data_IF_485175259772
#
_entry.id   IF_485175259772
#
_cell.length_a   1.000
_cell.length_b   1.000
_cell.length_c   1.000
_cell.angle_alpha   90.00
_cell.angle_beta   90.00
_cell.angle_gamma   90.00
#
_symmetry.space_group_name_H-M   'P 1'
#
loop_
_entity.id
_entity.type
_entity.pdbx_description
1 polymer ?
#
# COMPACT_ATOMS: atom_id res chain seq x y z
N UNK A 1 48.74 -48.22 23.90
CA UNK A 1 49.35 -47.17 23.67
C UNK A 1 48.84 -45.45 22.87
N UNK A 2 49.06 -44.70 23.69
CA UNK A 2 48.05 -43.45 23.59
C UNK A 2 49.56 -42.23 22.96
N UNK A 3 48.89 -41.50 22.09
CA UNK A 3 49.95 -40.05 21.69
C UNK A 3 48.99 -39.07 21.70
N UNK A 4 49.95 -38.25 22.32
CA UNK A 4 49.53 -37.35 23.03
C UNK A 4 49.26 -35.91 21.85
N UNK A 5 48.84 -34.43 22.31
CA UNK A 5 48.09 -33.62 21.54
C UNK A 5 49.53 -32.67 21.41
N UNK A 6 50.05 -32.30 20.52
CA UNK A 6 51.01 -30.66 20.42
C UNK A 6 50.19 -29.58 20.76
N UNK A 7 50.64 -28.58 21.69
CA UNK A 7 50.84 -27.96 22.17
C UNK A 7 51.31 -26.70 21.09
N UNK A 8 50.30 -26.08 20.80
CA UNK A 8 50.55 -24.55 19.79
C UNK A 8 51.07 -23.26 20.88
N UNK A 9 51.69 -22.98 20.76
CA UNK A 9 52.32 -22.37 21.37
C UNK A 9 51.72 -20.10 20.21
N UNK A 10 50.98 -19.54 21.29
CA UNK A 10 50.48 -18.08 20.63
C UNK A 10 51.50 -16.97 21.00
N UNK A 11 52.38 -16.46 20.19
CA UNK A 11 53.24 -15.68 19.82
C UNK A 11 52.36 -14.00 20.11
N UNK A 12 52.89 -13.10 21.16
CA UNK A 12 51.75 -11.83 21.15
C UNK A 12 53.10 -11.16 20.60
N UNK A 13 52.64 -10.06 18.85
CA UNK A 13 53.23 -9.10 18.81
C UNK A 13 52.70 -7.85 19.30
N UNK A 14 53.26 -7.49 19.84
CA UNK A 14 53.12 -5.96 20.53
C UNK A 14 53.65 -5.19 19.52
N UNK A 15 52.62 -4.41 18.99
CA UNK A 15 53.13 -2.84 18.24
C UNK A 15 53.07 -1.74 18.95
N UNK A 16 53.96 -0.71 19.05
CA UNK A 16 54.60 0.59 19.18
C UNK A 16 52.98 1.46 18.69
N UNK A 17 52.98 2.01 19.68
CA UNK A 17 52.30 3.22 19.49
C UNK A 17 52.82 4.72 18.94
N UNK A 18 52.95 5.07 17.52
CA UNK A 18 52.69 6.15 16.59
C UNK A 18 51.95 7.47 16.57
N UNK A 19 52.90 8.35 17.51
CA UNK A 19 51.43 9.72 17.47
C UNK A 19 51.80 9.83 16.58
N UNK A 20 50.41 10.05 15.94
CA UNK A 20 50.19 11.46 14.69
C UNK A 20 49.70 12.67 14.92
N UNK A 21 50.68 13.72 14.36
CA UNK A 21 49.70 15.18 14.96
C UNK A 21 48.82 15.66 13.92
N UNK A 22 47.30 16.37 14.74
CA UNK A 22 46.13 16.27 13.64
C UNK A 22 46.49 17.74 13.46
N UNK A 23 46.38 17.81 11.81
CA UNK A 23 47.05 18.92 11.38
C UNK A 23 44.79 19.28 11.08
N UNK A 24 44.77 20.62 11.81
CA UNK A 24 43.07 21.18 11.57
C UNK A 24 43.43 21.90 10.07
N UNK A 25 42.38 20.89 9.02
CA UNK A 25 41.97 21.63 7.65
C UNK A 25 40.95 22.27 8.19
N UNK A 26 40.48 23.56 8.24
CA UNK A 26 39.56 24.31 7.98
C UNK A 26 38.50 24.13 6.25
N UNK A 27 37.69 22.97 6.66
CA UNK A 27 36.73 22.82 5.62
C UNK A 27 35.73 24.03 5.69
N UNK A 28 35.62 24.97 4.79
CA UNK A 28 34.60 25.72 4.56
C UNK A 28 33.30 24.63 4.27
N UNK A 29 32.11 24.55 5.16
CA UNK A 29 31.45 23.81 4.68
C UNK A 29 30.29 24.34 4.00
N UNK A 30 29.95 24.22 2.81
CA UNK A 30 28.62 24.19 1.51
C UNK A 30 27.88 24.20 2.30
N UNK A 31 26.57 24.86 2.30
CA UNK A 31 25.39 24.23 2.74
C UNK A 31 24.56 23.73 1.68
N UNK A 32 24.55 22.22 1.92
CA UNK A 32 24.54 21.14 1.01
C UNK A 32 23.04 21.45 1.45
N UNK A 33 22.40 21.35 -0.02
CA UNK A 33 20.52 21.74 0.12
C UNK A 33 20.05 20.83 0.61
N UNK A 34 19.52 21.07 1.67
CA UNK A 34 18.52 19.95 2.37
C UNK A 34 17.69 19.73 1.38
N UNK A 35 17.54 18.03 1.20
CA UNK A 35 16.64 17.74 0.06
C UNK A 35 15.11 18.09 1.10
N UNK A 36 14.17 19.23 0.64
CA UNK A 36 12.89 19.38 1.39
C UNK A 36 12.11 17.96 1.70
N UNK A 37 12.20 17.94 3.13
CA UNK A 37 11.87 16.56 3.99
C UNK A 37 10.36 16.87 3.57
N UNK A 38 10.09 15.76 2.70
CA UNK A 38 8.38 15.76 3.29
C UNK A 38 7.44 15.48 4.18
N UNK A 39 6.31 16.18 4.22
CA UNK A 39 5.40 15.59 5.80
C UNK A 39 6.02 14.01 5.58
N UNK A 40 6.40 13.60 6.21
CA UNK A 40 5.80 12.02 6.86
C UNK A 40 4.28 12.32 7.49
N UNK A 41 3.62 11.06 7.06
CA UNK A 41 2.19 11.06 7.85
C UNK A 41 2.93 10.76 9.63
N UNK A 42 3.70 11.58 10.46
CA UNK A 42 4.47 10.95 11.67
C UNK A 42 3.33 11.84 12.70
N UNK A 43 2.15 11.23 12.67
CA UNK A 43 0.87 11.35 13.91
C UNK A 43 0.78 9.93 14.24
N UNK A 44 0.51 10.04 15.70
CA UNK A 44 -0.05 9.00 16.10
C UNK A 44 -2.01 8.72 15.95
N UNK A 45 -2.29 9.34 15.13
CA UNK A 45 -3.58 9.34 14.91
C UNK A 45 -4.00 9.10 13.06
N UNK A 46 -5.13 9.03 12.61
CA UNK A 46 -5.63 8.52 11.63
C UNK A 46 -4.75 9.27 10.38
N UNK A 47 -4.58 8.41 9.23
CA UNK A 47 -4.25 8.44 7.78
C UNK A 47 -4.59 9.95 7.31
N UNK A 48 -4.10 11.08 7.15
CA UNK A 48 -4.89 12.27 7.01
C UNK A 48 -4.32 12.25 5.13
N UNK A 49 -5.61 12.50 4.53
CA UNK A 49 -5.20 12.54 2.78
C UNK A 49 -4.57 13.74 2.78
N UNK A 50 -3.75 13.77 1.61
CA UNK A 50 -3.22 14.87 1.41
C UNK A 50 -4.50 16.29 0.48
N UNK A 51 -4.44 17.23 0.58
CA UNK A 51 -5.04 18.32 0.61
C UNK A 51 -5.66 18.62 -0.53
N UNK A 52 -4.25 18.62 -1.67
CA UNK A 52 -4.31 18.77 -3.23
C UNK A 52 -3.04 17.83 -3.38
N UNK A 53 -3.55 17.26 -5.10
CA UNK A 53 -3.03 16.10 -5.45
C UNK A 53 -3.14 14.81 -4.89
N UNK A 54 -2.48 13.57 -5.37
CA UNK A 54 -3.29 12.07 -4.92
C UNK A 54 -1.99 11.33 -4.90
N UNK A 55 -1.68 11.02 -3.73
CA UNK A 55 -0.73 9.91 -3.97
C UNK A 55 -0.80 8.83 -4.51
N UNK A 56 0.70 8.44 -4.60
CA UNK A 56 1.02 6.86 -5.67
C UNK A 56 1.45 5.85 -4.96
N UNK A 57 1.42 4.79 -4.70
CA UNK A 57 2.12 3.70 -4.35
C UNK A 57 1.73 2.82 -5.22
N UNK A 58 2.44 1.43 -4.93
CA UNK A 58 2.46 0.29 -5.65
C UNK A 58 1.82 -1.11 -4.44
N UNK A 59 1.39 -1.96 -5.13
CA UNK A 59 1.85 -3.52 -4.96
C UNK A 59 2.86 -4.37 -5.58
N UNK A 60 3.51 -4.52 -4.78
CA UNK A 60 4.40 -5.44 -5.59
C UNK A 60 4.40 -7.08 -5.17
N UNK A 61 5.01 -8.00 -5.57
CA UNK A 61 4.89 -9.37 -5.79
C UNK A 61 6.04 -9.44 -4.30
N UNK A 62 5.46 -9.94 -2.99
CA UNK A 62 6.18 -9.46 -2.03
C UNK A 62 7.04 -11.32 -1.51
N UNK A 63 6.83 -12.02 -2.40
CA UNK A 63 7.62 -13.19 -2.26
C UNK A 63 8.98 -13.24 -2.11
N UNK A 64 9.53 -14.57 -1.39
CA UNK A 64 10.82 -14.19 -1.02
C UNK A 64 11.58 -13.44 0.21
N UNK A 65 12.68 -13.18 0.71
CA UNK A 65 13.65 -12.93 1.83
C UNK A 65 12.75 -11.35 1.74
N UNK A 66 13.35 -10.97 3.17
CA UNK A 66 12.98 -9.57 3.78
C UNK A 66 13.76 -8.51 2.78
N UNK A 67 15.19 -8.81 2.61
CA UNK A 67 16.04 -8.12 1.32
C UNK A 67 15.65 -7.96 0.33
N UNK A 68 15.02 -9.04 -0.72
CA UNK A 68 14.04 -9.06 -1.96
C UNK A 68 13.12 -7.69 -2.02
N UNK A 69 12.52 -8.03 -0.57
CA UNK A 69 11.26 -7.06 -1.00
C UNK A 69 11.65 -5.40 -0.51
N UNK A 70 12.91 -5.68 0.24
CA UNK A 70 12.70 -3.83 0.12
C UNK A 70 13.49 -3.58 -0.98
N UNK A 71 14.45 -4.28 -1.54
CA UNK A 71 15.19 -4.36 -2.90
C UNK A 71 14.06 -3.59 -3.93
N UNK A 72 13.36 -4.73 -4.23
CA UNK A 72 12.14 -4.19 -4.98
C UNK A 72 11.46 -2.89 -5.05
N UNK A 73 11.27 -2.03 -3.59
CA UNK A 73 10.83 -1.17 -3.50
C UNK A 73 11.55 -0.27 -3.75
N UNK A 74 13.06 -0.32 -3.45
CA UNK A 74 14.03 1.04 -3.64
C UNK A 74 14.01 0.85 -5.08
N UNK A 75 13.94 -0.08 -6.13
CA UNK A 75 14.37 -0.41 -7.20
C UNK A 75 13.34 0.76 -7.96
N UNK A 76 12.20 0.27 -7.50
CA UNK A 76 11.16 1.32 -8.45
C UNK A 76 11.05 2.69 -7.99
N UNK A 77 11.39 3.10 -6.80
CA UNK A 77 11.78 4.77 -6.49
C UNK A 77 12.61 5.48 -6.74
N UNK A 78 13.73 4.29 -7.31
CA UNK A 78 14.76 4.84 -7.80
C UNK A 78 14.35 5.25 -9.82
N UNK A 79 13.73 4.29 -9.92
CA UNK A 79 13.18 4.63 -11.61
C UNK A 79 11.56 5.56 -11.37
N UNK A 80 10.91 5.91 -10.39
CA UNK A 80 10.30 6.77 -9.96
C UNK A 80 11.21 8.25 -9.93
N UNK A 81 12.20 8.26 -9.45
CA UNK A 81 13.03 9.06 -8.72
C UNK A 81 12.52 9.86 -7.76
N UNK A 82 11.26 9.23 -7.09
CA UNK A 82 10.95 9.58 -5.99
C UNK A 82 10.42 8.33 -4.86
N UNK A 83 10.21 8.47 -3.92
CA UNK A 83 10.12 7.51 -2.74
C UNK A 83 8.33 7.27 -3.13
N UNK A 84 7.19 6.10 -2.67
CA UNK A 84 6.32 6.07 -2.62
C UNK A 84 5.71 6.83 -1.66
N UNK A 85 3.94 6.76 -1.82
CA UNK A 85 3.52 7.53 -0.35
C UNK A 85 2.66 6.73 0.02
N UNK A 86 2.18 5.11 -0.52
CA UNK A 86 1.69 4.19 -0.34
C UNK A 86 2.62 2.64 -0.56
N UNK A 87 2.73 1.89 0.51
CA UNK A 87 3.29 0.46 0.35
C UNK A 87 2.14 -0.34 0.64
N UNK A 88 1.68 -1.28 -0.45
CA UNK A 88 0.27 -1.76 -0.21
C UNK A 88 0.91 -3.63 0.03
N UNK A 89 0.55 -4.02 0.91
CA UNK A 89 0.71 -5.14 1.89
C UNK A 89 -0.51 -6.32 2.43
N UNK A 90 -0.33 -7.30 1.82
CA UNK A 90 -1.39 -8.51 2.16
C UNK A 90 -0.79 -9.37 3.70
N UNK A 91 -1.58 -9.49 4.33
CA UNK A 91 -1.42 -10.00 5.51
C UNK A 91 -2.69 -11.13 5.89
N UNK A 92 -1.92 -12.26 6.10
CA UNK A 92 -2.65 -13.67 5.95
C UNK A 92 -3.64 -13.41 6.95
N UNK A 93 -4.42 -13.79 7.12
CA UNK A 93 -6.22 -14.08 8.92
C UNK A 93 -5.27 -13.74 10.33
N UNK A 94 -4.35 -15.03 10.18
CA UNK A 94 -3.74 -15.06 11.72
C UNK A 94 -2.40 -14.64 11.14
N UNK A 95 -1.72 -13.92 10.79
CA UNK A 95 -0.09 -13.35 10.46
C UNK A 95 -0.17 -12.39 11.22
N UNK A 96 0.84 -11.77 12.31
CA UNK A 96 0.84 -10.98 13.19
C UNK A 96 1.26 -9.58 12.42
N UNK A 97 0.55 -8.73 12.42
CA UNK A 97 0.84 -7.08 11.60
C UNK A 97 0.55 -5.88 13.07
N UNK A 98 1.11 -4.77 12.70
CA UNK A 98 2.14 -4.77 12.11
C UNK A 98 3.60 -5.31 12.09
N UNK A 99 4.05 -5.90 11.29
CA UNK A 99 5.47 -6.52 11.52
C UNK A 99 6.84 -5.42 11.22
N UNK A 100 7.51 -5.94 10.38
CA UNK A 100 8.70 -4.96 9.77
C UNK A 100 8.46 -4.70 8.69
N UNK A 101 7.91 -4.94 7.87
CA UNK A 101 7.68 -4.01 6.40
C UNK A 101 6.76 -2.71 6.59
N UNK A 102 6.00 -2.59 7.39
CA UNK A 102 4.85 -1.65 8.15
C UNK A 102 5.47 -0.59 8.83
N UNK A 103 6.35 -1.18 9.48
CA UNK A 103 7.57 -0.55 10.80
C UNK A 103 8.57 0.28 9.59
N UNK A 104 8.86 -0.42 8.72
CA UNK A 104 9.91 -0.19 7.83
C UNK A 104 9.32 1.02 6.83
N UNK A 105 8.54 1.03 6.31
CA UNK A 105 7.56 1.62 5.53
C UNK A 105 7.58 3.19 6.28
N UNK A 106 6.60 3.05 7.28
CA UNK A 106 6.61 3.99 8.32
C UNK A 106 7.74 5.15 8.54
N UNK A 107 9.06 4.08 8.54
CA UNK A 107 10.36 5.07 9.36
C UNK A 107 11.09 5.48 7.88
N UNK A 108 10.54 5.02 6.41
CA UNK A 108 10.75 5.96 4.90
C UNK A 108 9.87 6.57 4.82
N UNK A 109 8.76 6.98 5.42
CA UNK A 109 8.13 7.96 5.17
C UNK A 109 6.74 7.66 4.11
N UNK A 110 6.45 6.26 4.02
CA UNK A 110 5.32 5.61 3.75
C UNK A 110 4.27 5.08 4.39
N UNK A 111 3.13 5.02 3.63
CA UNK A 111 1.75 4.72 4.37
C UNK A 111 1.84 3.33 4.28
N UNK A 112 1.67 2.43 4.92
CA UNK A 112 1.35 1.18 5.04
C UNK A 112 0.18 0.55 4.66
N UNK A 113 -0.21 0.57 3.50
CA UNK A 113 -1.99 0.33 3.12
C UNK A 113 -1.80 -1.22 3.81
N UNK A 114 -2.40 -1.88 4.53
CA UNK A 114 -2.74 -3.48 5.07
C UNK A 114 -4.13 -4.05 4.19
N UNK A 115 -3.74 -4.69 3.40
CA UNK A 115 -4.94 -5.64 3.32
C UNK A 115 -4.95 -6.67 4.24
N UNK A 116 -6.13 -6.89 5.31
CA UNK A 116 -5.79 -8.11 6.14
C UNK A 116 -7.23 -9.55 5.20
N UNK A 117 -6.38 -10.35 5.27
CA UNK A 117 -7.01 -11.33 4.49
C UNK A 117 -8.15 -11.76 5.18
N UNK A 118 -9.02 -12.49 4.24
CA UNK A 118 -10.40 -12.91 4.35
C UNK A 118 -10.35 -13.73 5.54
N UNK A 119 -11.63 -13.82 6.13
CA UNK A 119 -11.97 -14.93 6.69
C UNK A 119 -13.64 -14.90 7.30
N UNK A 120 -14.24 -16.18 7.70
CA UNK A 120 -15.75 -16.70 7.15
C UNK A 120 -16.40 -15.35 8.08
N UNK A 121 -16.82 -14.74 7.45
CA UNK A 121 -18.37 -13.21 8.24
C UNK A 121 -18.87 -14.29 9.39
N UNK A 122 -19.72 -15.70 8.92
CA UNK A 122 -20.08 -16.23 10.54
C UNK A 122 -19.22 -16.77 11.06
N UNK A 123 -18.20 -16.88 10.98
CA UNK A 123 -16.98 -17.46 12.42
C UNK A 123 -16.77 -15.88 12.97
N UNK A 124 -16.48 -15.19 12.30
CA UNK A 124 -16.66 -13.51 12.83
C UNK A 124 -17.87 -13.05 13.90
N UNK A 125 -18.86 -13.43 13.05
CA UNK A 125 -20.15 -13.04 13.93
C UNK A 125 -20.23 -13.90 15.05
N UNK A 126 -19.93 -15.24 14.84
CA UNK A 126 -20.19 -15.90 15.99
C UNK A 126 -19.07 -15.63 17.66
N UNK A 127 -17.96 -14.60 17.36
CA UNK A 127 -17.27 -14.20 18.06
C UNK A 127 -15.94 -15.43 18.28
N UNK A 128 -15.85 -16.34 17.28
CA UNK A 128 -14.86 -17.31 17.24
C UNK A 128 -13.28 -16.35 17.25
N UNK A 129 -13.40 -15.10 16.76
CA UNK A 129 -12.08 -14.43 16.24
C UNK A 129 -12.16 -13.56 17.00
N UNK A 130 -12.85 -12.88 17.75
CA UNK A 130 -12.75 -12.05 18.98
C UNK A 130 -11.22 -12.02 19.27
N UNK A 131 -10.59 -13.33 20.09
CA UNK A 131 -9.45 -13.08 20.40
C UNK A 131 -7.98 -12.62 19.92
N UNK A 132 -8.26 -13.16 18.74
CA UNK A 132 -7.21 -12.45 17.20
C UNK A 132 -7.55 -11.36 17.45
N UNK A 133 -8.89 -10.72 16.91
CA UNK A 133 -9.04 -9.01 16.44
C UNK A 133 -8.60 -8.40 17.81
N UNK A 134 -8.66 -8.61 18.84
CA UNK A 134 -8.33 -8.17 20.07
C UNK A 134 -6.82 -7.72 19.88
N UNK A 135 -6.06 -9.06 19.74
CA UNK A 135 -4.44 -9.30 19.96
C UNK A 135 -3.95 -8.29 18.39
N UNK A 136 -4.47 -8.37 17.44
CA UNK A 136 -4.06 -7.43 16.42
C UNK A 136 -4.51 -5.70 16.69
N UNK A 137 -5.53 -5.69 17.25
CA UNK A 137 -5.95 -4.02 17.68
C UNK A 137 -5.15 -3.67 18.74
N UNK A 138 -4.45 -4.55 19.40
CA UNK A 138 -3.72 -4.27 20.83
C UNK A 138 -2.05 -4.07 20.24
N UNK A 139 -1.62 -4.81 19.32
CA UNK A 139 -0.33 -5.16 18.27
C UNK A 139 -0.38 -3.39 17.37
N UNK A 140 -1.51 -3.16 16.61
CA UNK A 140 -1.44 -1.93 15.64
C UNK A 140 -1.72 -0.78 16.79
N UNK A 141 -2.57 -0.78 17.88
CA UNK A 141 -2.00 0.42 18.85
C UNK A 141 -0.66 0.60 19.43
N UNK A 142 0.11 -0.69 19.63
CA UNK A 142 1.20 -0.38 20.47
C UNK A 142 2.34 0.26 19.17
N UNK A 143 2.46 -0.12 17.74
CA UNK A 143 2.60 0.41 17.21
C UNK A 143 2.81 1.96 16.84
N UNK A 144 1.77 2.32 17.08
CA UNK A 144 1.86 4.29 17.34
C UNK A 144 1.64 4.58 16.23
N UNK A 145 1.89 4.45 15.19
CA UNK A 145 2.02 5.33 13.69
C UNK A 145 0.84 4.64 12.33
N UNK A 146 0.46 5.69 11.74
CA UNK A 146 -0.68 5.33 11.21
C UNK A 146 -0.91 4.63 10.00
N UNK A 147 -1.90 3.53 9.80
CA UNK A 147 -2.22 2.57 9.17
C UNK A 147 -3.44 3.01 7.67
N UNK A 148 -3.34 2.59 6.71
CA UNK A 148 -4.78 2.50 6.27
C UNK A 148 -4.97 0.50 6.15
N UNK A 149 -6.20 0.57 6.95
CA UNK A 149 -6.32 -1.00 7.35
C UNK A 149 -7.45 -1.53 6.13
N UNK A 150 -7.39 -2.07 5.42
CA UNK A 150 -8.63 -3.03 4.50
C UNK A 150 -8.77 -4.29 5.36
N UNK A 151 -10.22 -4.47 5.81
CA UNK A 151 -10.23 -6.15 5.83
C UNK A 151 -11.10 -6.68 4.80
N UNK A 152 -11.00 -7.65 4.12
CA UNK A 152 -11.60 -8.14 3.16
C UNK A 152 -11.51 -7.53 2.03
N UNK A 153 -10.80 -7.47 1.02
CA UNK A 153 -11.32 -6.99 -0.17
C UNK A 153 -11.95 -7.38 -1.57
N UNK A 154 -12.46 -6.61 -2.45
CA UNK A 154 -13.53 -7.46 -3.25
C UNK A 154 -14.53 -7.95 -2.67
N UNK A 155 -15.30 -7.85 -1.58
CA UNK A 155 -16.44 -8.73 -0.95
C UNK A 155 -17.47 -8.81 -2.02
N UNK A 156 -17.80 -8.09 -2.78
CA UNK A 156 -18.71 -8.05 -4.07
C UNK A 156 -18.27 -9.10 -5.36
N UNK A 157 -17.25 -9.38 -5.40
CA UNK A 157 -16.69 -10.48 -5.97
C UNK A 157 -17.15 -11.94 -6.29
N UNK A 158 -17.45 -12.74 -7.22
CA UNK A 158 -18.25 -13.80 -6.82
C UNK A 158 -17.81 -14.75 -6.63
N UNK A 159 -15.84 -14.84 -6.41
CA UNK A 159 -14.91 -15.52 -6.27
C UNK A 159 -15.03 -15.55 -4.49
N UNK A 160 -15.57 -14.25 -3.75
CA UNK A 160 -15.82 -13.99 -2.31
C UNK A 160 -16.76 -14.23 -1.86
N UNK A 161 -17.78 -14.42 -2.37
CA UNK A 161 -19.18 -14.58 -1.80
C UNK A 161 -18.95 -16.28 -1.11
N UNK A 162 -18.05 -17.23 -1.05
CA UNK A 162 -18.31 -17.71 0.25
C UNK A 162 -17.68 -17.59 1.46
N UNK A 163 -16.98 -16.53 1.45
CA UNK A 163 -16.22 -15.92 2.78
C UNK A 163 -16.84 -14.79 2.94
N UNK A 164 -17.58 -13.64 2.14
CA UNK A 164 -18.04 -12.77 2.06
C UNK A 164 -19.56 -12.93 3.18
N UNK A 165 -20.28 -14.14 2.78
CA UNK A 165 -21.94 -14.48 2.66
C UNK A 165 -22.67 -13.24 2.48
N UNK A 166 -23.76 -13.33 2.78
CA UNK A 166 -24.78 -11.86 2.62
C UNK A 166 -24.20 -10.69 3.11
N UNK A 167 -24.76 -9.53 2.15
CA UNK A 167 -24.34 -8.38 2.80
C UNK A 167 -24.64 -8.14 4.03
N UNK A 168 -25.85 -8.29 4.73
CA UNK A 168 -25.53 -8.01 6.13
C UNK A 168 -25.27 -8.98 6.77
N UNK A 169 -24.51 -9.86 6.62
CA UNK A 169 -23.30 -10.85 7.37
C UNK A 169 -21.80 -10.33 7.57
N UNK A 170 -21.63 -9.72 6.18
CA UNK A 170 -20.24 -8.76 5.64
C UNK A 170 -20.30 -7.75 6.99
N UNK A 171 -21.34 -6.63 6.67
CA UNK A 171 -21.32 -5.45 7.16
C UNK A 171 -21.44 -5.60 8.55
N UNK A 172 -22.47 -7.12 9.27
CA UNK A 172 -22.33 -7.35 11.11
C UNK A 172 -20.64 -7.74 11.10
N UNK A 173 -20.10 -8.68 10.39
CA UNK A 173 -18.42 -9.16 10.74
C UNK A 173 -17.64 -7.39 11.03
N UNK A 174 -18.10 -6.71 9.50
CA UNK A 174 -17.03 -5.76 9.47
C UNK A 174 -17.57 -4.74 10.64
N UNK A 175 -18.40 -3.90 11.18
CA UNK A 175 -18.58 -3.45 12.71
C UNK A 175 -18.61 -4.35 13.65
N UNK A 176 -18.61 -5.23 14.02
CA UNK A 176 -17.66 -6.55 15.28
C UNK A 176 -15.99 -6.06 15.17
N UNK A 177 -15.15 -6.32 13.56
CA UNK A 177 -13.74 -5.93 13.83
C UNK A 177 -13.61 -4.57 14.33
N UNK A 178 -14.25 -3.43 13.40
CA UNK A 178 -13.97 -2.08 14.27
C UNK A 178 -14.48 -1.60 15.34
N UNK A 179 -15.59 -2.12 16.13
CA UNK A 179 -15.61 -2.15 17.25
C UNK A 179 -15.11 -2.58 18.14
N UNK A 180 -14.40 -3.74 17.93
CA UNK A 180 -13.41 -4.15 18.79
C UNK A 180 -12.12 -3.68 18.79
N UNK A 181 -11.84 -2.77 17.96
CA UNK A 181 -10.33 -1.71 17.85
C UNK A 181 -10.89 -0.72 18.10
N UNK A 182 -11.98 0.08 18.18
CA UNK A 182 -12.52 1.13 19.06
C UNK A 182 -12.63 0.71 20.03
N UNK A 183 -13.26 -0.04 20.96
CA UNK A 183 -13.07 -0.34 22.43
C UNK A 183 -11.57 -0.60 22.89
N UNK A 184 -10.22 -0.91 22.20
CA UNK A 184 -9.56 -1.05 22.75
C UNK A 184 -8.88 0.16 22.51
N UNK A 185 -9.13 0.96 21.91
CA UNK A 185 -9.02 2.70 22.57
C UNK A 185 -7.27 2.62 20.88
N UNK A 186 -7.78 1.99 19.89
CA UNK A 186 -6.65 2.08 18.60
C UNK A 186 -7.57 3.22 17.85
N UNK A 187 -5.99 4.29 17.98
CA UNK A 187 -6.71 5.85 16.78
C UNK A 187 -5.81 6.28 16.46
N UNK A 188 -5.28 5.08 15.38
CA UNK A 188 -3.74 5.03 14.52
C UNK A 188 -4.32 4.32 13.48
N UNK A 189 -5.90 3.92 13.25
CA UNK A 189 -5.96 2.70 11.76
C UNK A 189 -7.07 4.02 11.44
N UNK A 190 -6.82 4.12 9.71
CA UNK A 190 -8.14 4.68 9.08
C UNK A 190 -8.70 3.26 7.77
N UNK A 191 -9.65 3.32 8.40
CA UNK A 191 -10.34 1.80 7.85
C UNK A 191 -10.64 2.33 6.30
N UNK A 192 -10.22 1.24 5.07
CA UNK A 192 -10.45 1.25 4.19
C UNK A 192 -11.68 0.22 3.57
N UNK A 193 -12.56 0.28 2.99
CA UNK A 193 -13.96 -0.31 2.13
C UNK A 193 -13.40 -0.34 0.98
N UNK A 194 -12.88 -1.52 0.42
CA UNK A 194 -12.43 -1.47 -1.13
C UNK A 194 -13.48 -2.79 -2.06
N UNK A 195 -14.52 -2.55 -2.75
CA UNK A 195 -15.14 -3.16 -3.52
C UNK A 195 -14.71 -3.37 -4.95
N UNK A 196 -15.11 -4.08 -5.55
CA UNK A 196 -14.63 -3.90 -7.32
C UNK A 196 -15.32 -3.22 -8.03
N UNK A 197 -14.38 -2.39 -8.88
CA UNK A 197 -14.80 -1.35 -9.50
C UNK A 197 -16.55 -1.70 -10.21
N UNK A 198 -16.57 -2.83 -10.99
CA UNK A 198 -17.06 -3.29 -11.76
C UNK A 198 -19.08 -3.30 -10.61
N UNK A 199 -18.39 -3.79 -9.35
CA UNK A 199 -19.75 -4.13 -8.61
C UNK A 199 -20.38 -2.15 -7.89
N UNK A 200 -19.85 -1.32 -8.35
CA UNK A 200 -20.41 0.06 -8.25
C UNK A 200 -21.07 -0.20 -9.98
N UNK A 201 -20.95 -0.62 -11.23
CA UNK A 201 -21.78 -0.54 -12.16
C UNK A 201 -22.81 -1.14 -11.44
N UNK A 202 -22.78 -2.82 -10.63
CA UNK A 202 -24.11 -2.93 -11.52
C UNK A 202 -24.52 -3.31 -10.05
N UNK A 203 -24.61 -2.41 -8.55
CA UNK A 203 -24.87 -1.94 -7.50
C UNK A 203 -24.70 -2.77 -6.20
N UNK A 204 -24.07 -3.74 -6.75
CA UNK A 204 -23.44 -4.75 -5.63
C UNK A 204 -22.74 -4.25 -4.76
N UNK A 205 -21.55 -3.83 -5.15
CA UNK A 205 -20.33 -2.65 -4.31
C UNK A 205 -21.37 -2.00 -3.09
N UNK A 206 -22.49 -1.73 -3.27
CA UNK A 206 -23.28 -0.97 -2.19
C UNK A 206 -24.19 -1.33 -1.35
N UNK A 207 -24.40 -2.82 -1.83
CA UNK A 207 -24.79 -3.45 -0.50
C UNK A 207 -24.19 -4.19 0.71
N UNK A 208 -22.93 -3.85 0.03
CA UNK A 208 -21.80 -4.55 1.42
C UNK A 208 -21.38 -3.34 2.04
N UNK A 209 -21.91 -1.86 1.60
CA UNK A 209 -21.35 -0.79 2.40
C UNK A 209 -21.85 -0.88 3.97
N UNK A 210 -20.85 -0.65 5.25
CA UNK A 210 -20.88 -0.77 6.56
C UNK A 210 -21.62 0.46 7.50
N UNK A 211 -21.26 1.72 6.16
CA UNK A 211 -22.01 2.78 6.38
C UNK A 211 -20.82 3.95 7.22
N UNK A 212 -21.03 4.88 6.44
CA UNK A 212 -20.16 6.24 6.88
C UNK A 212 -19.48 6.36 8.09
N UNK A 213 -19.96 5.60 9.59
CA UNK A 213 -19.42 5.90 10.45
C UNK A 213 -18.51 4.81 10.66
N UNK A 214 -18.66 3.68 9.79
CA UNK A 214 -17.30 2.35 9.93
C UNK A 214 -16.20 2.27 9.09
N UNK A 215 -16.34 3.56 8.05
CA UNK A 215 -15.04 3.17 6.72
C UNK A 215 -14.40 4.66 7.20
N UNK A 216 -13.51 5.15 6.92
CA UNK A 216 -12.18 6.47 6.80
C UNK A 216 -12.14 6.36 5.00
N UNK A 217 -12.13 6.15 4.42
CA UNK A 217 -11.65 5.89 3.11
C UNK A 217 -12.39 4.58 2.38
N UNK A 218 -13.06 5.07 1.00
CA UNK A 218 -13.89 4.54 -0.04
C UNK A 218 -12.74 4.09 -0.77
N UNK A 219 -13.05 2.76 -1.00
CA UNK A 219 -11.73 2.36 -2.26
C UNK A 219 -12.34 1.46 -3.42
N UNK A 220 -11.82 1.51 -4.80
CA UNK A 220 -12.20 0.40 -5.82
C UNK A 220 -10.96 -0.16 -6.44
N UNK A 221 -10.97 -1.06 -6.41
CA UNK A 221 -10.08 -2.36 -7.14
C UNK A 221 -10.66 -2.74 -8.68
N UNK A 222 -9.38 -2.12 -9.75
CA UNK A 222 -10.40 -2.67 -11.21
C UNK A 222 -9.35 -2.28 -12.02
N UNK A 223 -9.18 -3.20 -13.14
CA UNK A 223 -8.41 -3.54 -14.35
C UNK A 223 -8.53 -3.41 -15.63
N UNK A 224 -7.31 -2.81 -16.76
CA UNK A 224 -8.31 -3.13 -17.86
C UNK A 224 -7.75 -4.60 -18.25
N UNK A 225 -8.31 -5.41 -18.26
CA UNK A 225 -8.20 -6.89 -18.40
C UNK A 225 -7.96 -7.22 -19.83
N UNK A 226 -8.29 -6.50 -20.80
CA UNK A 226 -7.93 -6.84 -22.23
C UNK A 226 -6.30 -6.41 -22.20
N UNK A 227 -5.93 -7.59 -23.38
CA UNK A 227 -6.19 -8.85 -23.59
C UNK A 227 -6.46 -10.14 -22.75
N UNK A 228 -6.70 -10.06 -21.85
CA UNK A 228 -6.45 -10.95 -20.91
C UNK A 228 -7.11 -12.28 -21.00
N UNK A 229 -8.69 -12.08 -21.38
CA UNK A 229 -10.01 -12.94 -21.43
C UNK A 229 -10.04 -12.54 -22.87
N UNK A 230 -10.90 -13.99 -23.49
CA UNK A 230 -11.46 -13.75 -24.84
C UNK A 230 -13.12 -12.97 -23.93
N UNK A 231 -12.80 -11.81 -25.51
CA UNK A 231 -14.05 -11.00 -25.08
C UNK A 231 -14.06 -9.76 -24.39
N UNK A 232 -12.83 -9.63 -23.92
CA UNK A 232 -12.69 -8.03 -23.07
C UNK A 232 -12.10 -7.25 -23.20
N UNK A 233 -12.68 -6.32 -23.37
CA UNK A 233 -12.80 -4.82 -24.06
C UNK A 233 -11.44 -3.96 -23.51
N UNK A 234 -11.19 -3.31 -24.66
CA UNK A 234 -10.05 -2.38 -23.94
C UNK A 234 -10.77 -0.82 -23.87
N UNK A 235 -10.69 -1.02 -22.09
CA UNK A 235 -11.62 0.09 -21.08
C UNK A 235 -10.38 0.99 -21.26
N UNK A 236 -10.52 2.58 -21.21
CA UNK A 236 -9.81 3.34 -20.40
C UNK A 236 -10.08 3.06 -18.90
N UNK A 237 -9.20 3.93 -18.13
CA UNK A 237 -9.01 4.57 -16.80
C UNK A 237 -9.97 5.05 -16.03
N UNK A 238 -10.73 6.16 -16.95
CA UNK A 238 -11.87 6.81 -16.56
C UNK A 238 -13.76 5.87 -16.24
N UNK A 239 -13.31 4.77 -17.76
CA UNK A 239 -14.10 4.08 -18.03
C UNK A 239 -14.71 3.14 -16.42
N UNK A 240 -13.31 2.41 -16.14
CA UNK A 240 -13.49 1.57 -15.18
C UNK A 240 -14.16 2.10 -13.76
N UNK A 241 -13.45 3.51 -13.67
CA UNK A 241 -13.90 4.16 -12.35
C UNK A 241 -15.05 5.03 -12.29
N UNK A 242 -15.69 5.57 -13.54
CA UNK A 242 -16.77 6.52 -13.26
C UNK A 242 -17.47 6.13 -12.42
N UNK A 243 -18.10 5.29 -12.10
CA UNK A 243 -19.10 4.47 -11.18
C UNK A 243 -18.80 4.58 -9.97
N UNK A 244 -17.61 4.01 -9.59
CA UNK A 244 -16.85 4.32 -8.34
C UNK A 244 -17.00 6.21 -8.07
N UNK A 245 -16.50 6.43 -8.86
CA UNK A 245 -16.26 8.23 -8.55
C UNK A 245 -17.32 8.81 -8.34
N UNK A 246 -18.45 8.29 -9.04
CA UNK A 246 -19.70 8.85 -9.01
C UNK A 246 -20.38 8.46 -7.86
N UNK A 247 -20.82 7.69 -7.08
CA UNK A 247 -20.84 7.18 -6.01
C UNK A 247 -20.25 7.51 -5.04
N UNK A 248 -19.10 7.59 -4.97
CA UNK A 248 -18.28 7.75 -3.39
C UNK A 248 -17.56 9.48 -3.50
N UNK A 249 -17.77 10.25 -4.78
CA UNK A 249 -17.06 11.70 -4.42
C UNK A 249 -18.48 12.46 -3.69
N UNK A 250 -19.70 12.10 -3.38
CA UNK A 250 -20.55 12.62 -2.98
C UNK A 250 -20.38 12.24 -0.74
N UNK A 251 -19.35 11.32 -0.88
CA UNK A 251 -19.93 11.09 0.72
C UNK A 251 -19.11 11.74 1.59
N UNK A 252 -18.23 12.34 1.32
CA UNK A 252 -17.43 13.76 2.49
C UNK A 252 -16.37 12.68 2.23
N UNK A 253 -15.95 11.45 2.17
CA UNK A 253 -14.44 10.67 2.65
C UNK A 253 -13.39 10.79 1.66
N UNK A 254 -12.46 10.75 1.49
CA UNK A 254 -11.61 10.33 0.42
C UNK A 254 -11.45 8.95 0.15
N UNK A 255 -11.50 9.30 -1.10
CA UNK A 255 -11.44 8.06 -2.31
C UNK A 255 -9.82 7.66 -2.48
N UNK A 256 -10.11 6.47 -2.67
CA UNK A 256 -8.78 5.45 -3.12
C UNK A 256 -9.27 4.51 -3.95
N UNK A 257 -8.04 4.30 -4.98
CA UNK A 257 -7.75 3.11 -5.88
C UNK A 257 -6.89 2.27 -5.12
N UNK A 258 -7.66 0.94 -4.45
CA UNK A 258 -6.77 -0.04 -3.76
C UNK A 258 -5.78 -0.77 -4.67
N UNK A 259 -6.48 -1.31 -5.74
CA UNK A 259 -5.69 -2.10 -7.16
C UNK A 259 -5.85 -1.15 -8.63
N UNK A 260 -4.57 -1.15 -9.11
CA UNK A 260 -5.22 -0.65 -10.90
C UNK A 260 -4.03 -1.50 -11.28
N UNK A 261 -4.77 -1.81 -12.66
CA UNK A 261 -3.43 -2.29 -13.91
C UNK A 261 -3.79 -2.33 -15.06
N UNK A 262 -3.26 -2.77 -16.52
CA UNK A 262 -3.12 -2.51 -17.42
C UNK A 262 -2.45 -3.62 -18.06
N UNK A 263 -2.31 -4.46 -18.96
CA UNK A 263 -1.34 -5.36 -19.61
C UNK A 263 -0.75 -4.51 -20.82
N UNK A 264 0.31 -4.32 -21.49
CA UNK A 264 0.91 -4.62 -22.53
C UNK A 264 0.05 -5.22 -23.86
N UNK A 265 -0.75 -4.49 -24.72
CA UNK A 265 -1.56 -5.23 -25.89
C UNK A 265 -0.64 -4.99 -26.97
N UNK A 266 -0.46 -3.82 -26.86
CA UNK A 266 0.87 -3.39 -28.36
C UNK A 266 1.61 -2.48 -27.63
N UNK A 267 3.20 -2.09 -28.02
CA UNK A 267 3.99 -1.25 -27.66
C UNK A 267 3.76 0.04 -27.45
N UNK A 268 3.23 0.41 -26.26
CA UNK A 268 3.10 2.13 -25.75
C UNK A 268 1.47 1.91 -25.25
N UNK A 269 0.91 1.19 -25.44
CA UNK A 269 -0.57 1.07 -25.37
C UNK A 269 -0.98 1.51 -24.01
N UNK A 270 0.07 0.69 -23.36
CA UNK A 270 0.20 1.23 -21.18
C UNK A 270 0.53 1.97 -21.78
N UNK A 271 1.53 2.93 -21.71
CA UNK A 271 2.60 4.16 -21.55
C UNK A 271 1.09 5.02 -21.71
N UNK A 272 0.72 4.96 -23.19
CA UNK A 272 -0.78 6.00 -23.37
C UNK A 272 -2.00 5.79 -22.29
N UNK A 273 -2.41 4.61 -21.92
CA UNK A 273 -3.20 4.58 -20.71
C UNK A 273 -3.15 4.73 -19.20
N UNK A 274 -1.08 5.18 -18.97
CA UNK A 274 -1.01 5.21 -17.87
C UNK A 274 -1.07 7.28 -18.02
N UNK A 275 -0.56 7.54 -19.16
CA UNK A 275 -0.63 9.12 -19.31
C UNK A 275 -2.30 9.62 -19.13
N UNK A 276 -3.42 8.70 -19.43
CA UNK A 276 -4.73 8.86 -19.66
C UNK A 276 -5.26 9.16 -18.36
N UNK A 277 -4.64 7.95 -17.56
CA UNK A 277 -5.08 7.89 -16.27
C UNK A 277 -4.46 8.61 -15.14
N UNK A 278 -3.54 9.83 -15.62
CA UNK A 278 -2.72 10.85 -14.60
C UNK A 278 -3.45 12.14 -15.16
N UNK A 279 -3.99 12.00 -16.43
CA UNK A 279 -5.22 13.33 -16.63
C UNK A 279 -6.66 13.13 -16.36
N UNK A 280 -6.62 12.00 -16.24
CA UNK A 280 -8.33 11.83 -15.73
C UNK A 280 -8.45 12.25 -14.22
N UNK A 281 -7.32 11.51 -13.08
CA UNK A 281 -7.11 11.98 -11.72
C UNK A 281 -6.36 13.23 -11.31
N UNK A 282 -5.91 14.28 -12.47
CA UNK A 282 -5.89 15.46 -12.17
C UNK A 282 -6.85 15.95 -12.84
N UNK A 283 -7.81 16.29 -13.81
CA UNK A 283 -8.72 16.81 -13.93
C UNK A 283 -10.04 16.94 -13.96
N UNK A 284 -10.80 15.25 -13.13
CA UNK A 284 -11.86 14.81 -14.00
C UNK A 284 -11.74 14.15 -11.89
N UNK A 285 -10.72 13.23 -11.43
CA UNK A 285 -11.47 12.25 -10.22
C UNK A 285 -11.05 13.09 -8.97
N UNK A 286 -10.91 14.60 -9.03
CA UNK A 286 -10.13 15.27 -7.69
C UNK A 286 -10.52 14.26 -6.55
N UNK A 287 -11.50 13.96 -5.74
CA UNK A 287 -11.70 13.30 -4.95
C UNK A 287 -11.00 11.87 -4.42
N UNK A 288 -10.45 11.62 -5.36
CA UNK A 288 -9.65 10.64 -5.90
C UNK A 288 -7.92 11.10 -4.93
N UNK A 289 -7.90 10.40 -3.85
CA UNK A 289 -6.42 11.06 -2.85
C UNK A 289 -5.36 10.02 -2.51
N UNK A 290 -5.65 8.47 -3.23
CA UNK A 290 -4.52 7.89 -3.34
C UNK A 290 -4.68 6.69 -4.58
N UNK A 291 -3.89 6.25 -5.21
CA UNK A 291 -3.86 5.11 -6.10
C UNK A 291 -2.76 4.53 -5.82
N UNK A 292 -2.90 2.60 -6.05
CA UNK A 292 -2.01 2.07 -5.87
C UNK A 292 -1.74 0.96 -7.32
N UNK A 293 -1.00 1.00 -7.44
CA UNK A 293 -0.55 0.32 -9.05
C UNK A 293 -0.26 -1.61 -8.70
N UNK A 294 -0.80 -1.98 -9.37
CA UNK A 294 -0.36 -3.60 -8.93
C UNK A 294 0.41 -4.11 -9.54
N UNK A 295 1.91 -3.78 -9.30
CA UNK A 295 3.42 -4.36 -10.13
C UNK A 295 3.03 -5.66 -10.12
N UNK A 296 2.58 -6.45 -10.74
CA UNK A 296 3.00 -7.80 -10.49
C UNK A 296 2.88 -9.18 -11.99
N UNK A 297 3.55 -10.05 -11.98
CA UNK A 297 3.22 -10.98 -13.40
C UNK A 297 2.64 -12.45 -12.46
N UNK A 298 1.04 -12.67 -12.51
CA UNK A 298 0.22 -13.49 -12.54
C UNK A 298 0.21 -14.07 -13.63
N UNK A 299 -1.46 -14.77 -13.80
CA UNK A 299 -1.77 -15.07 -14.88
C UNK A 299 -2.29 -14.28 -15.80
N UNK A 300 -2.04 -12.86 -15.36
CA UNK A 300 -1.46 -11.37 -16.44
C UNK A 300 -0.26 -10.76 -16.14
N UNK A 301 0.06 -9.73 -16.86
CA UNK A 301 1.42 -9.20 -16.93
C UNK A 301 0.65 -7.77 -16.28
N UNK A 302 0.82 -7.52 -15.25
CA UNK A 302 0.34 -5.90 -14.89
C UNK A 302 1.75 -5.32 -14.86
N UNK A 303 3.27 -5.72 -14.47
CA UNK A 303 4.57 -5.35 -14.28
C UNK A 303 4.92 -4.04 -15.29
N UNK A 304 5.48 -2.81 -14.69
CA UNK A 304 5.83 -1.65 -15.26
C UNK A 304 7.09 -1.67 -16.18
N UNK A 305 7.84 -2.83 -15.85
CA UNK A 305 8.54 -2.92 -16.53
C UNK A 305 8.23 -3.83 -17.67
N UNK A 306 7.65 -4.14 -18.26
CA UNK A 306 7.15 -4.80 -19.70
C UNK A 306 7.62 -3.93 -20.86
N UNK A 307 7.73 -2.81 -20.64
CA UNK A 307 8.50 -1.88 -21.56
C UNK A 307 9.43 -0.18 -20.62
N UNK A 308 10.19 0.31 -21.63
CA UNK A 308 10.49 1.35 -20.75
C UNK A 308 9.29 2.45 -21.16
N UNK A 309 9.06 2.61 -21.67
CA UNK A 309 7.86 3.63 -22.17
C UNK A 309 6.43 3.30 -20.97
N UNK A 310 5.85 2.32 -20.52
CA UNK A 310 5.48 1.90 -19.51
C UNK A 310 5.71 2.78 -18.17
N UNK A 311 7.06 2.39 -17.93
CA UNK A 311 7.94 2.82 -16.85
C UNK A 311 8.02 4.66 -16.65
N UNK A 312 8.40 4.87 -17.52
CA UNK A 312 8.36 5.97 -17.99
C UNK A 312 7.16 7.12 -17.75
N UNK A 313 6.13 6.36 -18.49
CA UNK A 313 4.34 6.66 -17.88
C UNK A 313 4.17 6.76 -16.72
N UNK A 314 4.68 5.99 -16.14
CA UNK A 314 4.17 5.67 -14.53
C UNK A 314 4.82 6.49 -13.77
N UNK A 315 6.20 6.64 -14.49
CA UNK A 315 7.37 7.89 -13.29
C UNK A 315 6.32 9.10 -14.09
N UNK A 316 5.85 9.57 -15.02
CA UNK A 316 5.19 10.78 -15.02
C UNK A 316 4.38 11.34 -14.92
N UNK A 317 2.92 10.15 -14.34
CA UNK A 317 2.20 9.89 -13.69
C UNK A 317 2.12 9.90 -11.78
N UNK A 318 3.27 9.43 -11.45
CA UNK A 318 3.71 10.14 -9.91
C UNK A 318 3.90 11.31 -9.69
N UNK A 319 4.67 11.68 -11.01
CA UNK A 319 5.24 13.16 -10.86
C UNK A 319 4.26 14.17 -10.70
N UNK A 320 3.06 13.99 -11.69
CA UNK A 320 1.97 14.52 -12.10
C UNK A 320 0.84 14.64 -11.16
N UNK A 321 0.81 13.58 -10.12
CA UNK A 321 0.04 13.65 -8.94
C UNK A 321 0.60 14.09 -7.66
N UNK A 322 1.84 14.16 -7.81
CA UNK A 322 3.07 15.10 -6.60
C UNK A 322 1.89 15.54 -5.58
N UNK A 323 1.40 15.58 -4.49
CA UNK A 323 1.25 16.91 -3.42
C UNK A 323 2.25 17.83 -3.10
N UNK A 324 1.68 19.14 -3.67
CA UNK A 324 2.84 19.77 -3.24
C UNK A 324 3.27 19.73 -2.37
N UNK A 325 5.09 20.13 -2.29
CA UNK A 325 5.54 20.03 -0.98
C UNK A 325 4.81 21.44 -0.15
N UNK A 326 4.47 21.11 1.26
CA UNK A 326 3.93 21.64 2.53
C UNK A 326 4.98 22.45 3.06
N UNK A 327 6.31 22.14 2.33
CA UNK A 327 7.36 23.05 3.03
C UNK A 327 7.56 24.02 1.89
N UNK A 328 7.43 25.61 2.48
CA UNK A 328 8.18 27.20 1.78
C UNK A 328 9.63 27.19 2.16
#
# INVERSE_FOLDING_TARGET
>A
MPTQPLRRAVLRRSWPFAALAAALAATTLVPGATAAGRATPSGTGKVVPPEQGTWVGTYQDATGPRVLKQTRVQDLEETLGRKEDVDHIYQGWTSEFPGWREQWDNLNGRVPFVSWAKASTAAINSGRYDGLIRQRAADVKAAGFPILLEWFWEMDGARNHHWAGSPASFIAAWKRIHTIFARAGVTNVSWVWCANAWGYVTGDAQRYYPGDAYVDWICADGYNWAPGRRGDEWRSFQYIFQSFYDWGSGRGKPLMIGEFGVQERKPGEKAQWLKDAADTLKTKFTAIKAVVYFDVKKRYNWRLETSSSARNAFRALAKTLQPPSTYP
#
